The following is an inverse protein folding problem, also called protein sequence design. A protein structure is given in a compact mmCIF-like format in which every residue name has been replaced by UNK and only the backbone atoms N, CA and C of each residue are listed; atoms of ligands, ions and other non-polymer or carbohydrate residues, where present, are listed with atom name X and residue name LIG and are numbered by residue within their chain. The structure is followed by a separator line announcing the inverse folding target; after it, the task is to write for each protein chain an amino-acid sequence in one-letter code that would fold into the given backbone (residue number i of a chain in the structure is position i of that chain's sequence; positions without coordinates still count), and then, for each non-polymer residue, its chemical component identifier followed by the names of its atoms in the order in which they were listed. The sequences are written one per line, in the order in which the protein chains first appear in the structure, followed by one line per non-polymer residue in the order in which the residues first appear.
data_IF_584122568395
#
_entry.id   IF_584122568395
#
_cell.length_a   1.000
_cell.length_b   1.000
_cell.length_c   1.000
_cell.angle_alpha   90.00
_cell.angle_beta   90.00
_cell.angle_gamma   90.00
#
_symmetry.space_group_name_H-M   'P 1'
#
loop_
_entity.id
_entity.type
_entity.pdbx_description
1 polymer ?
#
# COMPACT_ATOMS: atom_id res chain seq x y z
N UNK A 1 12.67 -14.82 -18.04
CA UNK A 1 13.50 -15.46 -17.18
C UNK A 1 14.76 -13.82 -17.07
N UNK A 2 14.68 -13.07 -17.22
CA UNK A 2 15.65 -11.72 -17.88
C UNK A 2 15.38 -10.35 -18.20
N UNK A 3 14.84 -9.70 -17.02
CA UNK A 3 14.74 -8.26 -16.56
C UNK A 3 15.84 -8.26 -15.53
N UNK A 4 15.64 -8.79 -14.35
CA UNK A 4 15.95 -8.38 -13.21
C UNK A 4 17.67 -9.02 -12.48
N UNK A 5 18.31 -9.31 -14.03
CA UNK A 5 19.86 -10.11 -14.03
C UNK A 5 20.54 -8.78 -14.20
N UNK A 6 20.42 -7.73 -14.31
CA UNK A 6 21.20 -6.51 -14.79
C UNK A 6 21.50 -5.32 -14.00
N UNK A 7 20.96 -5.49 -13.13
CA UNK A 7 21.30 -4.41 -11.73
C UNK A 7 21.48 -5.20 -9.73
N UNK A 8 22.76 -5.18 -9.98
CA UNK A 8 23.49 -5.46 -9.18
C UNK A 8 23.10 -5.62 -7.79
N UNK A 9 21.94 -4.52 -7.53
CA UNK A 9 21.70 -4.17 -6.11
C UNK A 9 20.05 -3.44 -5.99
N UNK A 10 19.27 -4.51 -7.05
CA UNK A 10 17.89 -4.29 -7.53
C UNK A 10 16.90 -5.33 -6.28
N UNK A 11 18.35 -6.07 -5.46
CA UNK A 11 17.10 -6.30 -4.27
C UNK A 11 18.02 -6.28 -3.14
N UNK A 12 18.03 -5.92 -1.97
CA UNK A 12 17.20 -6.86 -0.33
C UNK A 12 16.73 -6.15 0.32
N UNK A 13 16.25 -4.78 0.15
CA UNK A 13 14.91 -4.13 1.81
C UNK A 13 14.45 -3.34 1.19
N UNK A 14 13.96 -3.08 -0.24
CA UNK A 14 12.63 -2.20 -0.37
C UNK A 14 12.27 -2.27 -1.90
N UNK A 15 10.96 -2.06 -2.10
CA UNK A 15 10.37 -1.93 -3.48
C UNK A 15 10.63 -1.09 -4.51
N UNK A 16 11.90 0.32 -4.18
CA UNK A 16 12.02 1.20 -4.90
C UNK A 16 12.31 2.37 -3.92
N UNK A 17 12.09 3.65 -4.23
CA UNK A 17 12.48 5.08 -3.82
C UNK A 17 10.73 4.78 -3.03
N UNK A 18 11.16 5.11 -1.25
CA UNK A 18 10.44 5.30 -0.44
C UNK A 18 9.63 6.98 -0.64
N UNK A 19 8.59 6.74 -1.20
CA UNK A 19 7.37 7.86 -0.94
C UNK A 19 6.84 7.86 0.30
N UNK A 20 5.93 7.28 1.00
CA UNK A 20 5.42 7.54 2.44
C UNK A 20 5.74 6.96 2.93
N UNK A 21 5.86 5.96 4.49
CA UNK A 21 5.60 5.26 5.53
C UNK A 21 4.79 5.34 6.83
N UNK A 22 3.82 5.00 7.21
CA UNK A 22 3.04 5.14 7.94
C UNK A 22 3.45 3.82 9.38
N UNK A 23 3.17 3.89 10.46
CA UNK A 23 2.82 2.84 11.79
C UNK A 23 1.86 3.26 12.56
N UNK A 24 0.51 2.49 12.70
CA UNK A 24 -0.29 2.66 13.34
C UNK A 24 -1.19 4.31 13.21
N UNK A 25 -1.14 4.94 13.77
CA UNK A 25 -1.69 6.52 13.31
C UNK A 25 -0.32 7.55 13.17
N UNK A 26 0.77 7.00 13.05
CA UNK A 26 2.33 8.15 13.41
C UNK A 26 2.28 7.86 11.66
N UNK A 27 2.49 8.83 11.28
CA UNK A 27 3.53 8.92 10.18
C UNK A 27 5.20 9.16 10.14
N UNK A 28 5.88 8.36 9.63
CA UNK A 28 7.07 8.23 9.80
C UNK A 28 7.94 9.55 8.80
N UNK A 29 7.27 8.94 7.15
CA UNK A 29 8.00 9.65 6.31
C UNK A 29 6.90 10.38 5.39
N UNK A 30 7.05 11.60 4.78
CA UNK A 30 6.55 12.10 3.38
C UNK A 30 7.72 12.32 2.23
N UNK A 31 7.84 12.00 1.97
CA UNK A 31 9.25 11.79 0.82
C UNK A 31 8.86 12.95 -0.44
N UNK A 32 7.58 12.50 -0.93
CA UNK A 32 6.80 12.56 -1.89
C UNK A 32 5.18 12.48 -1.98
N UNK A 33 4.34 13.16 -2.77
CA UNK A 33 3.18 12.85 -3.01
C UNK A 33 2.88 10.95 -3.36
N UNK A 34 2.16 10.33 -3.02
CA UNK A 34 1.70 9.12 -3.80
C UNK A 34 0.90 9.69 -4.69
N UNK A 35 1.19 8.35 -5.79
CA UNK A 35 0.57 8.52 -7.51
C UNK A 35 0.52 7.67 -7.80
N UNK A 36 -0.63 7.46 -8.68
CA UNK A 36 -0.98 5.82 -9.38
C UNK A 36 0.24 5.33 -10.24
N UNK A 37 0.51 3.93 -9.98
CA UNK A 37 1.62 3.42 -10.51
C UNK A 37 2.52 2.95 -9.41
N UNK A 38 2.77 3.49 -7.77
CA UNK A 38 3.34 3.80 -6.97
C UNK A 38 3.00 2.08 -6.25
N UNK A 39 3.85 1.37 -5.78
CA UNK A 39 3.48 0.18 -5.04
C UNK A 39 3.76 0.40 -3.55
N UNK A 40 2.07 0.13 -3.10
CA UNK A 40 1.79 0.27 -1.55
C UNK A 40 2.09 -1.05 -0.60
N UNK A 41 2.92 -1.59 0.44
CA UNK A 41 2.76 -2.88 1.09
C UNK A 41 2.36 -1.94 2.42
N UNK A 42 1.36 -3.20 2.46
CA UNK A 42 0.54 -3.19 4.49
C UNK A 42 0.85 -4.14 4.97
N UNK A 43 1.43 -4.47 6.10
CA UNK A 43 1.89 -5.39 7.10
C UNK A 43 1.04 -5.06 8.60
N UNK A 44 0.34 -6.70 9.02
CA UNK A 44 -0.48 -6.61 9.82
C UNK A 44 -1.43 -5.46 9.92
N UNK A 45 -1.87 -4.89 8.84
CA UNK A 45 -2.85 -3.46 8.93
C UNK A 45 -4.02 -3.65 9.52
N UNK A 46 -4.58 -2.97 10.49
CA UNK A 46 -5.91 -2.84 11.01
C UNK A 46 -6.10 -1.53 11.16
N UNK A 47 -7.32 -1.13 10.16
CA UNK A 47 -7.93 0.56 9.72
C UNK A 47 -9.42 0.14 10.33
N UNK A 48 -9.50 1.18 11.04
CA UNK A 48 -11.09 1.21 11.64
C UNK A 48 -11.66 2.85 11.67
N UNK A 49 -12.23 3.23 10.84
CA UNK A 49 -13.18 4.13 10.73
C UNK A 49 -14.92 4.03 10.31
N UNK A 50 -15.69 5.26 9.78
CA UNK A 50 -16.95 4.99 9.54
C UNK A 50 -17.27 5.33 7.79
N UNK A 51 -17.81 4.70 6.98
CA UNK A 51 -18.62 5.11 6.24
C UNK A 51 -20.13 5.62 6.39
N UNK A 52 -20.42 6.93 6.60
CA UNK A 52 -21.54 7.45 6.58
C UNK A 52 -21.82 6.95 8.26
N UNK A 53 -22.76 6.63 8.39
CA UNK A 53 -23.01 6.11 9.80
C UNK A 53 -22.40 4.73 9.75
N UNK A 54 -22.01 4.06 9.20
CA UNK A 54 -21.67 2.65 9.12
C UNK A 54 -20.13 2.54 9.43
N UNK A 55 -20.07 1.82 10.84
CA UNK A 55 -18.42 1.60 11.36
C UNK A 55 -18.42 0.74 10.09
N UNK A 56 -16.83 0.47 10.08
CA UNK A 56 -15.88 -0.83 9.06
C UNK A 56 -14.49 -0.71 9.91
N UNK A 57 -14.02 -2.02 9.80
CA UNK A 57 -13.06 -2.99 10.44
C UNK A 57 -12.52 -3.29 8.97
N UNK A 58 -11.32 -2.91 8.58
CA UNK A 58 -9.82 -3.93 7.43
C UNK A 58 -9.36 -4.47 8.16
N UNK A 59 -9.15 -5.86 7.92
CA UNK A 59 -7.80 -6.21 8.91
C UNK A 59 -7.10 -6.91 7.27
N UNK A 60 -5.51 -6.78 6.95
CA UNK A 60 -4.67 -7.35 6.56
C UNK A 60 -3.72 -8.21 7.57
N UNK A 61 -3.65 -9.76 7.16
CA UNK A 61 -3.08 -10.59 8.20
C UNK A 61 -1.32 -10.54 7.19
N UNK A 62 -0.55 -10.53 7.93
CA UNK A 62 1.03 -10.67 7.09
C UNK A 62 0.83 -9.61 6.00
N UNK A 63 1.61 -9.91 4.65
CA UNK A 63 2.11 -8.99 4.05
C UNK A 63 1.10 -8.65 2.86
N UNK A 64 0.81 -7.55 2.68
CA UNK A 64 0.13 -7.41 1.20
C UNK A 64 0.63 -6.35 0.35
N UNK A 65 0.73 -6.71 -0.76
CA UNK A 65 1.46 -5.64 -1.85
C UNK A 65 0.44 -5.12 -2.92
N UNK A 66 0.10 -4.30 -3.17
CA UNK A 66 -0.20 -3.68 -4.24
C UNK A 66 -0.27 -2.50 -5.39
N UNK A 67 -0.92 -2.43 -6.29
CA UNK A 67 -0.87 -1.04 -6.77
C UNK A 67 -1.55 0.36 -6.82
N UNK A 68 -1.08 0.94 -6.58
CA UNK A 68 -2.03 2.25 -6.13
C UNK A 68 -2.32 2.83 -7.65
N UNK A 69 -3.87 2.72 -7.18
CA UNK A 69 -4.67 3.67 -8.54
C UNK A 69 -5.03 4.75 -8.79
N UNK A 70 -5.52 5.28 -7.52
CA UNK A 70 -5.53 6.53 -7.42
C UNK A 70 -4.98 7.28 -5.25
N UNK A 71 -5.17 8.31 -5.42
CA UNK A 71 -4.75 9.10 -4.14
C UNK A 71 -5.46 9.99 -4.22
N UNK A 72 -6.88 10.06 -3.24
CA UNK A 72 -7.68 11.38 -3.06
C UNK A 72 -7.01 11.97 -1.78
N UNK A 73 -5.98 13.25 -2.19
CA UNK A 73 -5.24 13.85 -1.42
C UNK A 73 -6.17 14.71 -0.09
N UNK A 74 -7.26 14.79 -0.21
CA UNK A 74 -7.93 15.75 0.62
C UNK A 74 -8.89 14.52 1.89
N UNK A 75 -8.90 13.51 1.45
CA UNK A 75 -9.46 12.08 2.45
C UNK A 75 -8.04 11.46 2.85
N UNK A 76 -7.45 11.29 2.81
CA UNK A 76 -5.93 11.18 2.96
C UNK A 76 -5.98 9.17 2.66
N UNK A 77 -6.69 9.13 1.26
CA UNK A 77 -7.54 7.80 1.12
C UNK A 77 -6.70 7.17 -0.55
N UNK A 78 -6.50 5.87 -0.39
CA UNK A 78 -5.57 5.86 -1.31
C UNK A 78 -6.23 4.09 -1.84
N UNK A 79 -6.38 4.24 -3.35
CA UNK A 79 -7.01 2.89 -3.76
C UNK A 79 -6.23 2.19 -4.27
N UNK A 80 -6.38 0.76 -4.23
CA UNK A 80 -5.18 0.02 -4.53
C UNK A 80 -5.89 -0.97 -5.56
N UNK A 81 -5.36 -1.51 -6.43
CA UNK A 81 -5.32 -2.90 -6.91
C UNK A 81 -4.42 -3.95 -6.47
N UNK A 82 -4.81 -4.95 -5.66
CA UNK A 82 -4.51 -5.94 -4.99
C UNK A 82 -5.04 -7.61 -5.25
N UNK A 83 -4.23 -8.36 -4.43
CA UNK A 83 -5.06 -9.71 -4.54
C UNK A 83 -6.33 -9.78 -4.00
N UNK A 84 -7.12 -10.36 -4.32
CA UNK A 84 -8.31 -10.48 -3.49
C UNK A 84 -8.09 -11.15 -1.81
N UNK A 85 -8.65 -10.85 -1.17
CA UNK A 85 -8.36 -11.43 0.11
C UNK A 85 -9.16 -12.36 0.63
N UNK A 86 -9.98 -12.44 0.08
CA UNK A 86 -11.36 -13.59 0.27
C UNK A 86 -10.60 -14.98 -0.24
N UNK A 87 -10.78 -16.50 -0.07
CA UNK A 87 -10.62 -17.57 -0.63
C UNK A 87 -11.65 -17.63 -1.56
N UNK A 88 -10.78 -17.57 -2.72
CA UNK A 88 -11.81 -18.19 -4.39
C UNK A 88 -10.86 -19.23 -4.67
N UNK A 89 -11.01 -20.01 -5.71
CA UNK A 89 -10.66 -20.97 -6.66
C UNK A 89 -9.62 -20.53 -7.04
N UNK A 90 -9.86 -19.68 -7.45
CA UNK A 90 -8.53 -18.81 -8.35
C UNK A 90 -8.60 -17.66 -7.47
N UNK A 91 -7.13 -17.09 -7.40
CA UNK A 91 -6.76 -15.62 -7.33
C UNK A 91 -7.38 -14.28 -8.41
N UNK A 92 -8.04 -13.46 -7.90
CA UNK A 92 -8.24 -12.45 -8.54
C UNK A 92 -8.11 -10.91 -8.03
N UNK A 93 -8.13 -10.01 -8.58
CA UNK A 93 -7.62 -8.65 -8.38
C UNK A 93 -9.20 -7.77 -8.10
N UNK A 94 -8.95 -7.33 -6.91
CA UNK A 94 -9.91 -6.36 -6.59
C UNK A 94 -9.46 -5.06 -6.35
N UNK A 95 -10.30 -4.35 -6.25
CA UNK A 95 -10.03 -2.69 -5.92
C UNK A 95 -10.30 -2.43 -4.67
N UNK A 96 -9.69 -1.97 -3.43
CA UNK A 96 -10.13 -1.32 -2.29
C UNK A 96 -9.28 -0.68 -2.44
N UNK A 97 -10.29 0.70 -1.36
CA UNK A 97 -10.10 1.67 -0.79
C UNK A 97 -9.66 1.32 0.85
N UNK A 98 -8.32 2.33 1.06
CA UNK A 98 -8.05 2.16 2.27
C UNK A 98 -7.84 4.22 2.97
N UNK A 99 -7.99 4.20 4.43
CA UNK A 99 -7.70 5.49 4.66
C UNK A 99 -6.84 5.61 5.44
N UNK A 100 -5.75 6.23 4.75
CA UNK A 100 -4.63 5.80 5.99
C UNK A 100 -5.01 6.67 7.34
N UNK A 101 -5.66 7.53 7.06
CA UNK A 101 -5.95 8.18 8.57
C UNK A 101 -6.74 6.99 9.92
N UNK A 102 -7.55 6.45 9.42
CA UNK A 102 -7.86 5.14 10.11
C UNK A 102 -7.18 4.03 10.48
N UNK A 103 -5.60 4.24 10.21
CA UNK A 103 -4.93 3.00 10.75
C UNK A 103 -4.68 3.14 12.24
N UNK A 104 -5.23 2.07 12.73
CA UNK A 104 -4.79 1.66 14.47
C UNK A 104 -3.41 0.71 14.70
N UNK A 105 -3.28 0.24 13.75
CA UNK A 105 -2.20 -1.03 13.78
C UNK A 105 -1.59 -1.22 12.62
N UNK A 106 -0.04 -1.51 12.60
CA UNK A 106 0.53 -2.44 11.44
C UNK A 106 0.98 -0.81 10.60
N UNK A 107 2.22 -1.84 9.38
CA UNK A 107 2.61 -0.86 8.56
C UNK A 107 2.60 -0.34 7.62
N UNK A 108 2.27 0.52 6.92
CA UNK A 108 2.09 1.26 5.76
C UNK A 108 3.15 1.72 5.06
N UNK A 109 3.82 1.49 3.46
CA UNK A 109 4.84 2.33 2.97
C UNK A 109 4.28 1.75 1.39
N UNK A 110 4.74 3.19 1.46
CA UNK A 110 4.56 3.37 -0.17
C UNK A 110 6.33 3.83 -1.40
N UNK A 111 6.36 2.99 -2.38
CA UNK A 111 7.46 3.19 -2.72
C UNK A 111 7.31 3.66 -4.09
N UNK A 112 8.11 4.09 -5.09
CA UNK A 112 7.74 4.72 -6.32
C UNK A 112 9.35 3.62 -7.57
N UNK A 113 9.15 3.17 -8.16
CA UNK A 113 10.16 2.64 -9.29
C UNK A 113 10.64 4.01 -9.75
N UNK A 114 12.24 3.58 -8.86
CA UNK A 114 13.33 4.36 -9.13
C UNK A 114 13.60 4.24 -11.02
N UNK A 115 13.33 5.46 -11.53
CA UNK A 115 14.35 5.52 -12.90
C UNK A 115 15.87 5.35 -12.70
N UNK A 116 16.29 4.42 -13.40
CA UNK A 116 18.14 4.45 -13.15
C UNK A 116 18.40 6.20 -13.83
N UNK A 117 18.57 7.07 -13.22
CA UNK A 117 19.11 8.35 -13.95
C UNK A 117 20.95 7.78 -14.16
#
# INVERSE_FOLDING_TARGET
MAVLAGVDTAYKASYGWPVFAQSGGTVQRRLSDIMPGDIIVMTDVKLKGHKGLQAYSTHVSGELVGIVSEFEVKKHKVKVWQPALQPNTYPTVESVSYRLEDLKSGTVQVYRVAENI
#
